data_IF_929596740858
#
_entry.id   IF_929596740858
#
_cell.length_a   1.000
_cell.length_b   1.000
_cell.length_c   1.000
_cell.angle_alpha   90.00
_cell.angle_beta   90.00
_cell.angle_gamma   90.00
#
_symmetry.space_group_name_H-M   'P 1'
#
loop_
_entity.id
_entity.type
_entity.pdbx_description
1 polymer ?
#
# COMPACT_ATOMS: atom_id res chain seq x y z
N UNK A 1 -1.47 -18.16 -3.99
CA UNK A 1 -1.00 -17.12 -5.05
C UNK A 1 -1.56 -17.02 -5.91
N UNK A 2 -1.73 -15.91 -6.79
CA UNK A 2 -1.77 -15.11 -7.78
C UNK A 2 -0.92 -15.98 -9.04
N UNK A 3 -1.45 -16.81 -9.91
CA UNK A 3 -0.99 -17.28 -10.84
C UNK A 3 -0.43 -16.65 -11.87
N UNK A 4 -1.09 -15.80 -12.73
CA UNK A 4 -1.44 -14.98 -13.77
C UNK A 4 -1.50 -13.54 -13.71
N UNK A 5 -0.56 -13.10 -12.57
CA UNK A 5 -0.30 -11.32 -12.03
C UNK A 5 1.33 -11.45 -12.16
N UNK A 6 1.90 -10.41 -12.97
CA UNK A 6 3.41 -10.01 -12.29
C UNK A 6 3.20 -9.47 -10.58
N UNK A 7 3.87 -10.42 -9.75
CA UNK A 7 3.95 -9.84 -8.43
C UNK A 7 4.94 -9.54 -8.04
N UNK A 8 5.95 -8.66 -7.21
CA UNK A 8 7.37 -9.27 -6.82
C UNK A 8 7.22 -10.11 -5.96
N UNK A 9 6.19 -11.01 -5.09
CA UNK A 9 6.19 -11.30 -4.40
C UNK A 9 5.63 -10.95 -2.76
N UNK A 10 5.54 -11.74 -1.75
CA UNK A 10 4.85 -10.71 -0.45
C UNK A 10 5.72 -9.10 -0.65
N UNK A 11 4.46 -8.54 -0.45
CA UNK A 11 4.88 -6.70 -0.05
C UNK A 11 5.68 -6.62 1.26
N UNK A 12 5.06 -6.96 2.50
CA UNK A 12 5.45 -7.04 3.83
C UNK A 12 6.06 -8.11 4.22
N UNK A 13 6.96 -8.12 5.01
CA UNK A 13 7.28 -9.10 6.11
C UNK A 13 6.21 -9.46 6.76
N UNK A 14 6.23 -10.87 7.27
CA UNK A 14 5.22 -11.36 8.42
C UNK A 14 6.19 -10.72 9.82
N UNK A 15 4.95 -9.62 10.35
CA UNK A 15 5.67 -9.35 11.81
C UNK A 15 5.82 -10.44 12.94
N UNK A 16 6.47 -10.87 14.06
CA UNK A 16 6.17 -11.76 14.94
C UNK A 16 5.06 -12.11 15.77
N UNK A 17 4.76 -12.94 15.34
CA UNK A 17 3.69 -13.80 15.76
C UNK A 17 2.05 -13.52 15.24
N UNK A 18 2.69 -13.03 13.80
CA UNK A 18 1.54 -12.65 12.85
C UNK A 18 1.81 -13.21 11.51
N UNK A 19 0.52 -12.90 10.52
CA UNK A 19 0.99 -13.48 9.07
C UNK A 19 0.55 -11.81 8.49
N UNK A 20 1.08 -11.18 7.75
CA UNK A 20 0.97 -9.71 7.19
C UNK A 20 -0.09 -9.70 6.44
N UNK A 21 -0.76 -10.59 6.19
CA UNK A 21 -1.90 -10.92 5.09
C UNK A 21 -3.32 -10.58 5.56
N UNK A 22 -3.38 -10.98 7.03
CA UNK A 22 -4.46 -10.82 8.11
C UNK A 22 -4.46 -10.07 8.51
N UNK A 23 -3.70 -9.04 8.91
CA UNK A 23 -3.62 -8.07 9.66
C UNK A 23 -3.89 -6.85 8.40
N UNK A 24 -3.23 -6.69 7.14
CA UNK A 24 -3.47 -5.79 6.42
C UNK A 24 -5.15 -6.45 5.56
N UNK A 25 -5.64 -7.52 5.60
CA UNK A 25 -6.91 -7.66 5.53
C UNK A 25 -8.45 -7.49 6.47
N UNK A 26 -7.83 -7.12 7.91
CA UNK A 26 -8.54 -6.87 9.07
C UNK A 26 -8.06 -5.54 9.18
N UNK A 27 -7.44 -4.85 8.13
CA UNK A 27 -7.38 -3.33 8.24
C UNK A 27 -7.90 -3.30 7.25
N UNK A 28 -8.67 -3.22 7.02
CA UNK A 28 -9.44 -3.17 5.19
C UNK A 28 -9.07 -3.33 3.89
N UNK A 29 -8.11 -3.74 4.37
CA UNK A 29 -6.95 -2.84 2.68
C UNK A 29 -7.27 -3.75 1.46
N UNK A 30 -8.36 -5.05 1.82
CA UNK A 30 -8.83 -6.06 0.60
C UNK A 30 -9.33 -5.11 -0.50
N UNK A 31 -8.60 -5.20 -1.92
CA UNK A 31 -8.95 -4.17 -2.90
C UNK A 31 -8.42 -2.82 -2.91
N UNK A 32 -8.04 -2.24 -2.07
CA UNK A 32 -7.61 -0.92 -1.48
C UNK A 32 -6.88 -0.54 -2.70
N UNK A 33 -7.12 0.46 -3.25
CA UNK A 33 -6.37 1.39 -4.46
C UNK A 33 -5.55 2.50 -4.54
N UNK A 34 -4.76 3.03 -4.91
CA UNK A 34 -4.18 3.77 -5.06
C UNK A 34 -3.56 3.97 -6.68
N UNK A 35 -3.86 5.43 -7.32
CA UNK A 35 -3.57 5.06 -9.18
C UNK A 35 -3.63 3.65 -9.53
N UNK A 36 -2.84 3.55 -10.49
CA UNK A 36 -2.58 1.65 -11.21
C UNK A 36 -2.41 0.67 -10.27
N UNK A 37 -2.02 1.05 -9.09
CA UNK A 37 -1.83 -0.12 -7.74
C UNK A 37 -2.97 -0.28 -7.28
N UNK A 38 -3.04 -1.19 -6.58
CA UNK A 38 -3.95 -2.04 -5.63
C UNK A 38 -3.55 -3.45 -4.92
N UNK A 39 -4.46 -3.60 -3.68
CA UNK A 39 -4.20 -4.46 -3.40
C UNK A 39 -5.04 -5.53 -3.65
N UNK A 40 -4.18 -7.08 -3.29
CA UNK A 40 -5.07 -8.33 -4.16
C UNK A 40 -6.14 -8.60 -3.08
N UNK A 41 -7.10 -9.32 -4.41
CA UNK A 41 -8.42 -9.52 -3.79
C UNK A 41 -8.27 -10.66 -3.30
N UNK A 42 -7.47 -11.62 -3.70
CA UNK A 42 -7.10 -13.21 -3.30
C UNK A 42 -6.14 -12.88 -2.51
N UNK A 43 -4.78 -12.26 -2.32
CA UNK A 43 -4.29 -12.34 -0.63
C UNK A 43 -3.60 -10.82 -0.67
N UNK A 44 -4.13 -10.22 0.41
CA UNK A 44 -3.93 -9.12 1.04
C UNK A 44 -2.44 -8.45 1.38
N UNK A 45 -1.48 -9.64 0.82
CA UNK A 45 -0.31 -9.49 0.97
C UNK A 45 0.46 -9.08 -0.08
N UNK A 46 -0.37 -8.75 -0.85
CA UNK A 46 0.43 -9.15 -2.40
C UNK A 46 0.04 -7.72 -3.19
N UNK A 47 0.71 -6.87 -3.86
CA UNK A 47 0.58 -5.46 -4.78
C UNK A 47 0.09 -5.93 -5.96
N UNK A 48 -0.74 -5.33 -6.69
CA UNK A 48 -1.33 -5.57 -8.15
C UNK A 48 -0.93 -4.16 -8.80
N UNK A 49 -0.07 -4.03 -9.90
CA UNK A 49 -0.05 -3.52 -10.95
C UNK A 49 -1.06 -3.23 -11.97
N UNK A 50 -1.42 -2.59 -12.52
CA UNK A 50 -1.58 -2.51 -14.24
C UNK A 50 -1.07 -1.71 -14.82
N UNK A 51 -1.14 -1.55 -16.29
CA UNK A 51 -0.23 -1.19 -17.05
C UNK A 51 -0.03 0.61 -16.94
N UNK A 52 -0.90 1.09 -16.14
CA UNK A 52 -0.90 2.82 -15.16
C UNK A 52 -0.25 2.55 -14.35
N UNK A 53 -0.13 1.74 -13.30
CA UNK A 53 0.53 1.86 -12.58
C UNK A 53 1.92 2.35 -12.35
N UNK A 54 2.49 3.72 -11.73
CA UNK A 54 3.67 4.32 -10.80
C UNK A 54 4.26 3.49 -9.95
N UNK A 55 5.73 3.69 -9.90
CA UNK A 55 6.38 3.34 -8.77
C UNK A 55 5.32 4.25 -7.54
N UNK A 56 5.49 5.65 -7.58
CA UNK A 56 4.51 6.59 -7.02
C UNK A 56 3.14 5.78 -6.08
N UNK A 57 2.47 5.04 -7.08
CA UNK A 57 1.06 4.41 -6.63
C UNK A 57 1.34 3.19 -5.86
N UNK A 58 2.39 2.51 -6.17
CA UNK A 58 2.81 1.55 -5.28
C UNK A 58 3.17 1.39 -3.84
N UNK A 59 4.14 2.60 -3.65
CA UNK A 59 4.49 3.57 -2.56
C UNK A 59 3.75 4.44 -2.16
N UNK A 60 2.85 4.49 -2.18
CA UNK A 60 2.05 5.47 -1.80
C UNK A 60 0.38 4.27 -1.58
N UNK A 61 0.30 3.35 -2.25
CA UNK A 61 -0.33 2.10 -1.61
C UNK A 61 0.41 1.71 -0.47
N UNK A 62 1.22 0.92 -0.39
CA UNK A 62 2.11 0.71 0.71
C UNK A 62 2.09 1.24 1.83
N UNK A 63 2.08 2.67 1.44
CA UNK A 63 2.42 3.70 3.22
C UNK A 63 1.05 3.50 3.44
N UNK A 64 0.09 3.63 2.95
CA UNK A 64 -1.43 3.97 3.60
C UNK A 64 -1.79 2.55 3.81
N UNK A 65 -1.28 1.29 3.63
CA UNK A 65 -1.32 0.24 4.15
C UNK A 65 -0.67 0.02 5.69
N UNK A 66 0.60 0.11 5.49
CA UNK A 66 1.63 0.23 6.80
C UNK A 66 0.53 1.40 7.76
N UNK A 67 -0.01 2.84 7.19
CA UNK A 67 -0.64 3.57 8.28
C UNK A 67 -2.00 2.89 9.05
N UNK A 68 -2.57 2.00 7.99
CA UNK A 68 -3.89 1.08 8.33
C UNK A 68 -3.74 0.37 9.24
N UNK A 69 -2.88 -0.69 8.78
CA UNK A 69 -2.38 -1.55 9.86
C UNK A 69 -2.11 -1.79 11.33
N UNK A 70 -0.93 0.01 11.26
CA UNK A 70 -0.54 0.36 12.61
C UNK A 70 -1.66 1.06 12.89
N UNK A 71 -2.47 2.06 13.10
CA UNK A 71 -3.60 2.19 13.22
C UNK A 71 -4.82 1.62 14.19
N UNK A 72 -4.86 0.60 13.34
CA UNK A 72 -5.74 -0.74 14.11
C UNK A 72 -5.26 -1.78 15.14
N UNK A 73 -4.06 -1.78 14.86
CA UNK A 73 -3.24 -2.98 15.37
C UNK A 73 -2.00 -2.76 16.40
N UNK A 74 -1.42 -1.30 16.09
CA UNK A 74 -0.52 -1.08 16.39
C UNK A 74 0.88 -1.64 16.15
N UNK A 75 0.80 -2.52 14.84
CA UNK A 75 1.70 -2.98 14.72
C UNK A 75 2.42 -2.35 13.14
N UNK A 76 3.51 -2.08 13.37
CA UNK A 76 4.66 -1.58 12.25
C UNK A 76 4.67 -2.15 11.01
N UNK A 77 4.51 -2.96 9.80
CA UNK A 77 4.49 -3.61 9.16
C UNK A 77 5.56 -2.90 8.14
N UNK A 78 6.82 -4.05 7.84
CA UNK A 78 8.37 -3.76 7.41
C UNK A 78 7.92 -4.21 5.71
N UNK A 79 8.44 -3.20 4.90
CA UNK A 79 8.33 -4.23 3.86
C UNK A 79 9.36 -5.06 3.14
N UNK A 80 8.77 -6.33 2.36
CA UNK A 80 9.76 -6.95 1.92
C UNK A 80 10.42 -6.94 0.63
N UNK A 81 9.73 -6.51 -0.42
CA UNK A 81 10.56 -5.98 -1.60
C UNK A 81 11.54 -4.70 -1.02
N UNK A 82 12.53 -4.74 -1.89
CA UNK A 82 13.54 -3.85 -2.18
C UNK A 82 13.13 -2.77 -2.77
N UNK A 83 13.14 -1.22 -2.58
CA UNK A 83 12.84 -0.38 -3.15
C UNK A 83 14.02 0.81 -3.77
N UNK A 84 14.32 0.26 -5.35
CA UNK A 84 15.43 1.17 -5.73
C UNK A 84 15.13 2.41 -6.05
N UNK A 85 16.00 3.31 -6.62
CA UNK A 85 15.76 4.74 -6.67
C UNK A 85 15.52 6.07 -5.70
N UNK A 86 15.29 7.28 -6.41
CA UNK A 86 15.05 8.35 -5.42
C UNK A 86 13.92 8.21 -5.14
N UNK A 87 13.40 8.46 -4.09
CA UNK A 87 11.69 8.59 -3.38
C UNK A 87 11.44 10.15 -4.08
N UNK A 88 10.12 9.97 -4.61
CA UNK A 88 9.15 11.32 -4.96
C UNK A 88 9.75 12.18 -3.83
N UNK A 89 9.57 13.43 -3.86
CA UNK A 89 9.54 14.60 -3.07
C UNK A 89 7.97 14.32 -2.03
N UNK A 90 8.00 14.11 -0.96
CA UNK A 90 6.46 14.43 -0.60
C UNK A 90 5.47 15.83 -1.64
N UNK A 91 4.58 15.21 -2.66
CA UNK A 91 3.52 16.44 -3.37
C UNK A 91 3.52 17.16 -1.66
N UNK A 92 3.62 18.00 -1.45
CA UNK A 92 3.11 19.05 -0.95
C UNK A 92 1.56 19.06 -0.92
N UNK A 93 0.40 19.02 -0.05
CA UNK A 93 -0.72 18.73 -0.12
C UNK A 93 -1.43 19.89 -0.41
N UNK A 94 -1.54 19.99 -1.78
CA UNK A 94 -2.21 21.37 -2.27
C UNK A 94 -3.72 21.44 -1.58
N UNK A 95 -3.66 21.70 -0.22
CA UNK A 95 -4.88 22.55 0.68
C UNK A 95 -5.10 23.99 -0.31
N UNK A 96 -5.95 23.52 -1.24
CA UNK A 96 -6.42 24.75 -1.92
C UNK A 96 -7.42 25.42 -1.48
N UNK A 97 -7.78 26.47 -0.86
CA UNK A 97 -8.40 27.27 0.24
C UNK A 97 -10.02 27.33 -0.21
N UNK A 98 -10.25 26.67 1.00
CA UNK A 98 -11.74 27.08 1.39
C UNK A 98 -12.04 28.71 1.20
N UNK A 99 -11.81 29.86 -0.01
CA UNK A 99 -12.06 30.94 0.19
C UNK A 99 -13.62 31.07 0.28
N UNK A 100 -14.24 31.52 1.48
CA UNK A 100 -15.64 32.03 1.82
C UNK A 100 -15.76 33.66 0.92
N UNK A 101 -17.00 33.13 -0.19
CA UNK A 101 -17.53 34.35 -0.49
C UNK A 101 -18.80 34.75 0.33
N UNK A 102 -18.47 35.66 1.34
CA UNK A 102 -20.17 36.41 1.55
C UNK A 102 -20.70 36.74 -0.01
#
# INVERSE_FOLDING_TARGET
>A
QPLRTRTGGSTFKNPPGHKAWELIDRAGCRGLRVGGARISEKHCNFIIADETATAADIEELGREVRRRVYALTGVLLEWEIERIGEPLPERASARNGWLGAK
#
